data_IF_370922940858
#
_entry.id   IF_370922940858
#
_cell.length_a   1.000
_cell.length_b   1.000
_cell.length_c   1.000
_cell.angle_alpha   90.00
_cell.angle_beta   90.00
_cell.angle_gamma   90.00
#
_symmetry.space_group_name_H-M   'P 1'
#
loop_
_entity.id
_entity.type
_entity.pdbx_description
1 polymer ?
#
# COMPACT_ATOMS: atom_id res chain seq x y z
N UNK A 1 2.48 -18.29 -29.82
CA UNK A 1 1.05 -17.71 -30.13
C UNK A 1 0.88 -16.67 -28.51
N UNK A 2 -0.10 -16.08 -28.86
CA UNK A 2 -0.17 -15.03 -27.78
C UNK A 2 -1.35 -15.88 -26.76
N UNK A 3 -1.65 -15.45 -25.31
CA UNK A 3 -2.21 -16.18 -24.24
C UNK A 3 -4.11 -16.53 -24.52
N UNK A 4 -4.11 -16.28 -25.39
CA UNK A 4 -5.61 -17.15 -26.51
C UNK A 4 -5.68 -17.85 -27.39
N UNK A 5 -4.39 -18.24 -27.86
CA UNK A 5 -3.77 -19.28 -28.85
C UNK A 5 -4.05 -18.92 -30.03
N UNK A 6 -3.84 -17.40 -30.25
CA UNK A 6 -3.68 -16.72 -31.65
C UNK A 6 -2.10 -16.81 -31.84
N UNK A 7 -2.22 -16.98 -33.15
CA UNK A 7 -0.71 -17.33 -34.14
C UNK A 7 -0.39 -15.91 -34.57
N UNK A 8 1.23 -15.36 -33.30
CA UNK A 8 1.52 -13.92 -33.83
C UNK A 8 2.65 -13.90 -34.85
N UNK A 9 2.21 -12.93 -35.58
CA UNK A 9 3.27 -12.92 -36.84
C UNK A 9 4.40 -12.46 -36.19
N UNK A 10 5.77 -12.83 -37.38
CA UNK A 10 6.75 -12.45 -37.27
C UNK A 10 6.78 -10.86 -37.34
N UNK A 11 7.40 -10.30 -36.29
CA UNK A 11 7.50 -8.52 -36.42
C UNK A 11 6.24 -7.99 -35.15
N UNK A 12 5.39 -8.74 -35.08
CA UNK A 12 4.39 -8.18 -34.16
C UNK A 12 5.21 -8.56 -32.69
N UNK A 13 4.86 -7.09 -31.87
CA UNK A 13 5.32 -7.67 -30.64
C UNK A 13 4.15 -7.50 -30.10
N UNK A 14 4.56 -8.99 -29.27
CA UNK A 14 3.38 -9.31 -27.87
C UNK A 14 3.56 -8.74 -26.86
N UNK A 15 2.59 -7.54 -26.46
CA UNK A 15 2.75 -6.61 -24.89
C UNK A 15 2.80 -8.52 -23.95
N UNK A 16 3.55 -8.34 -22.87
CA UNK A 16 3.13 -8.93 -21.86
C UNK A 16 2.56 -8.41 -21.33
N UNK A 17 0.90 -8.41 -20.71
CA UNK A 17 -0.14 -7.88 -20.04
C UNK A 17 0.35 -9.21 -18.56
N UNK A 18 1.30 -8.65 -17.68
CA UNK A 18 1.21 -9.59 -16.08
C UNK A 18 0.10 -10.70 -15.95
N UNK A 19 -0.01 -11.59 -16.59
CA UNK A 19 -0.99 -12.64 -16.43
C UNK A 19 -1.62 -12.55 -15.04
N UNK A 20 -0.43 -12.53 -13.87
CA UNK A 20 -1.19 -12.71 -12.50
C UNK A 20 -2.79 -11.66 -12.29
N UNK A 21 -2.58 -10.66 -13.04
CA UNK A 21 -3.73 -9.89 -13.08
C UNK A 21 -5.10 -10.02 -13.95
N UNK A 22 -4.83 -11.16 -14.84
CA UNK A 22 -5.92 -11.72 -14.99
C UNK A 22 -6.90 -12.46 -14.07
N UNK A 23 -7.82 -12.19 -13.25
CA UNK A 23 -8.13 -13.62 -12.42
C UNK A 23 -9.19 -13.96 -13.80
N UNK A 24 -9.55 -15.47 -13.88
CA UNK A 24 -10.02 -16.06 -14.50
C UNK A 24 -11.40 -16.18 -14.24
N UNK A 25 -12.16 -16.00 -15.07
CA UNK A 25 -13.40 -16.34 -14.70
C UNK A 25 -14.13 -15.11 -14.81
N UNK A 26 -14.08 -13.76 -15.15
CA UNK A 26 -15.41 -12.94 -14.79
C UNK A 26 -15.15 -11.47 -15.88
N UNK A 27 -14.25 -11.05 -16.48
CA UNK A 27 -14.01 -10.31 -17.56
C UNK A 27 -14.90 -11.17 -19.06
N UNK A 28 -15.92 -10.25 -19.42
CA UNK A 28 -16.19 -10.61 -20.96
C UNK A 28 -14.85 -10.19 -21.95
N UNK A 29 -14.24 -10.29 -22.93
CA UNK A 29 -13.11 -9.96 -23.71
C UNK A 29 -13.33 -8.60 -24.46
N UNK A 30 -14.48 -8.24 -24.39
CA UNK A 30 -15.15 -6.25 -24.48
C UNK A 30 -14.79 -5.96 -23.36
N UNK A 31 -14.31 -6.48 -22.08
CA UNK A 31 -14.60 -5.34 -20.79
C UNK A 31 -12.48 -5.75 -20.93
N UNK A 32 -12.13 -6.70 -21.12
CA UNK A 32 -10.88 -6.80 -21.23
C UNK A 32 -10.18 -6.33 -22.29
N UNK A 33 -10.70 -6.12 -23.56
CA UNK A 33 -10.34 -4.88 -24.66
C UNK A 33 -10.06 -3.64 -24.15
N UNK A 34 -11.07 -3.09 -23.66
CA UNK A 34 -11.60 -1.92 -23.00
C UNK A 34 -10.77 -1.44 -21.66
N UNK A 35 -10.20 -2.75 -20.60
CA UNK A 35 -9.03 -2.02 -19.78
C UNK A 35 -7.80 -2.10 -20.67
N UNK A 36 -7.56 -2.95 -21.59
CA UNK A 36 -6.31 -3.12 -22.55
C UNK A 36 -6.27 -1.81 -23.49
N UNK A 37 -7.10 -0.72 -23.86
CA UNK A 37 -6.97 0.19 -24.55
C UNK A 37 -6.99 1.10 -23.42
N UNK A 38 -7.87 1.02 -22.42
CA UNK A 38 -7.10 2.52 -21.39
C UNK A 38 -6.03 2.41 -20.41
N UNK A 39 -4.78 1.23 -20.40
CA UNK A 39 -3.75 1.28 -20.34
C UNK A 39 -2.95 1.87 -21.22
N UNK A 40 -1.93 3.17 -20.59
CA UNK A 40 -1.41 3.58 -21.63
C UNK A 40 -0.15 3.49 -21.86
N UNK A 41 -0.34 2.12 -22.77
CA UNK A 41 0.79 1.52 -22.87
C UNK A 41 1.17 2.56 -23.99
N UNK A 42 2.17 3.55 -23.93
CA UNK A 42 2.69 4.38 -25.14
C UNK A 42 4.10 3.65 -25.27
N UNK A 43 3.95 3.04 -26.39
CA UNK A 43 5.27 1.96 -26.78
C UNK A 43 6.59 2.92 -26.85
N UNK A 44 6.60 4.24 -26.94
CA UNK A 44 7.50 5.18 -27.35
C UNK A 44 7.81 5.60 -25.98
N UNK A 45 7.55 5.43 -25.29
CA UNK A 45 7.85 6.38 -23.68
C UNK A 45 8.44 5.29 -22.90
N UNK A 46 9.96 5.23 -22.72
CA UNK A 46 11.14 4.73 -22.32
C UNK A 46 10.69 4.40 -20.24
N UNK A 47 10.44 5.33 -20.22
CA UNK A 47 9.86 5.24 -18.76
C UNK A 47 8.36 5.53 -18.10
N UNK A 48 7.91 4.64 -17.78
CA UNK A 48 6.37 4.73 -17.13
C UNK A 48 6.58 5.02 -15.42
N UNK A 49 5.24 5.17 -15.23
CA UNK A 49 5.00 5.75 -13.47
C UNK A 49 4.24 4.84 -13.43
N UNK A 50 3.97 4.07 -11.93
CA UNK A 50 3.04 3.70 -11.32
C UNK A 50 1.67 4.52 -11.39
N UNK A 51 0.25 4.23 -11.72
CA UNK A 51 -0.90 4.94 -11.53
C UNK A 51 -1.00 5.98 -10.21
N UNK A 52 -0.26 5.16 -9.15
CA UNK A 52 -0.47 5.75 -7.78
C UNK A 52 0.64 6.52 -7.32
N UNK A 53 0.09 7.76 -6.88
CA UNK A 53 1.30 8.45 -5.80
C UNK A 53 0.99 8.34 -4.71
N UNK A 54 1.45 8.28 -3.27
CA UNK A 54 1.35 8.41 -1.89
C UNK A 54 2.43 9.38 -1.40
N UNK A 55 1.04 10.38 -0.76
CA UNK A 55 1.19 11.55 -0.06
C UNK A 55 1.49 11.79 1.02
N UNK A 56 2.35 12.47 1.79
CA UNK A 56 2.66 12.30 3.50
C UNK A 56 3.02 13.74 3.49
N UNK A 57 2.18 14.19 3.96
CA UNK A 57 2.16 16.31 3.99
C UNK A 57 2.71 16.59 2.64
N UNK A 58 3.30 17.73 3.03
CA UNK A 58 4.40 18.13 1.30
C UNK A 58 5.01 17.57 0.71
N UNK A 59 4.84 16.41 1.03
CA UNK A 59 5.98 15.21 0.00
C UNK A 59 4.95 14.04 -0.68
N UNK A 60 5.48 13.84 -1.45
CA UNK A 60 4.90 13.07 -3.14
C UNK A 60 6.07 11.81 -3.27
N UNK A 61 5.34 10.68 -2.80
CA UNK A 61 6.25 9.32 -3.27
C UNK A 61 5.61 9.06 -4.44
N UNK A 62 6.57 8.59 -5.55
CA UNK A 62 6.14 8.08 -7.42
C UNK A 62 7.25 7.12 -7.57
N UNK A 63 6.89 6.18 -8.09
CA UNK A 63 7.37 4.87 -8.54
C UNK A 63 7.79 5.16 -10.04
N UNK A 64 9.01 5.45 -10.40
CA UNK A 64 9.04 5.37 -12.36
C UNK A 64 9.82 3.67 -12.20
N UNK A 65 9.77 3.15 -13.62
CA UNK A 65 9.96 2.54 -14.18
C UNK A 65 10.77 2.05 -15.57
N UNK A 66 12.07 2.06 -15.51
CA UNK A 66 12.71 2.22 -16.96
C UNK A 66 12.68 0.83 -17.56
N UNK A 67 11.34 0.86 -18.92
CA UNK A 67 10.94 -0.25 -19.88
C UNK A 67 12.05 -0.63 -20.54
N UNK A 68 13.24 0.31 -20.77
CA UNK A 68 14.64 -0.04 -21.88
C UNK A 68 15.59 -0.57 -21.59
N UNK A 69 16.43 -0.53 -22.12
CA UNK A 69 18.06 -1.73 -22.04
C UNK A 69 18.95 -0.40 -21.82
N UNK A 70 18.68 0.89 -22.10
CA UNK A 70 19.56 1.97 -21.58
C UNK A 70 19.33 2.76 -20.01
N UNK A 71 19.93 3.37 -19.56
CA UNK A 71 19.82 3.77 -18.61
C UNK A 71 19.00 5.07 -19.10
N UNK A 72 18.06 5.81 -18.80
CA UNK A 72 16.97 6.40 -18.40
C UNK A 72 17.66 7.98 -17.43
N UNK A 73 17.53 9.14 -17.96
CA UNK A 73 17.64 10.14 -17.07
C UNK A 73 17.01 11.47 -17.37
N UNK A 74 16.39 12.09 -17.15
CA UNK A 74 15.43 13.42 -17.11
C UNK A 74 14.91 14.25 -15.82
N UNK A 75 13.77 14.75 -15.85
CA UNK A 75 13.20 15.78 -14.72
C UNK A 75 11.71 15.02 -15.09
N UNK A 76 11.53 15.46 -13.71
CA UNK A 76 10.20 14.94 -13.32
C UNK A 76 9.65 15.54 -12.65
N UNK A 77 8.20 16.60 -12.76
CA UNK A 77 7.15 17.30 -11.98
C UNK A 77 5.89 16.91 -12.04
N UNK A 78 5.32 17.71 -11.22
CA UNK A 78 3.98 17.56 -11.33
C UNK A 78 3.05 18.81 -11.09
N UNK A 79 2.03 18.46 -11.90
CA UNK A 79 1.19 19.43 -12.02
C UNK A 79 -0.60 19.03 -12.03
N UNK A 80 -1.64 19.42 -11.73
CA UNK A 80 -2.76 19.59 -11.66
C UNK A 80 -3.37 19.05 -10.63
N UNK A 81 -4.91 18.84 -10.12
CA UNK A 81 -5.40 18.13 -8.96
C UNK A 81 -5.05 19.51 -7.53
N UNK A 82 -5.06 20.90 -7.68
CA UNK A 82 -4.58 21.17 -6.44
C UNK A 82 -3.22 21.39 -6.03
N UNK A 83 -2.04 20.20 -6.83
CA UNK A 83 -0.65 19.97 -6.36
C UNK A 83 0.07 20.49 -7.42
N UNK A 84 1.63 20.76 -6.93
CA UNK A 84 2.68 21.14 -8.09
C UNK A 84 3.37 20.55 -7.23
N UNK A 85 4.45 20.18 -7.96
CA UNK A 85 6.09 19.95 -7.44
C UNK A 85 6.73 21.50 -7.17
N UNK A 86 7.39 21.70 -5.72
CA UNK A 86 7.83 22.81 -5.44
C UNK A 86 9.17 23.35 -6.16
N UNK A 87 9.89 22.21 -6.77
CA UNK A 87 11.11 22.45 -8.11
C UNK A 87 10.87 20.90 -8.76
N UNK A 88 11.64 20.98 -10.24
CA UNK A 88 11.65 20.25 -11.06
C UNK A 88 12.67 19.36 -10.11
N UNK A 89 12.50 17.82 -10.21
CA UNK A 89 13.48 16.52 -9.26
C UNK A 89 14.24 15.97 -10.81
N UNK A 90 15.77 16.00 -10.74
CA UNK A 90 16.52 15.34 -11.77
C UNK A 90 16.26 13.88 -11.47
N UNK A 91 16.43 13.02 -12.28
CA UNK A 91 16.46 11.38 -11.80
C UNK A 91 17.50 10.74 -12.55
N UNK A 92 17.47 9.50 -12.62
CA UNK A 92 18.35 8.56 -13.28
C UNK A 92 17.79 7.49 -13.00
N UNK A 93 17.75 5.82 -13.82
CA UNK A 93 17.30 4.98 -13.72
C UNK A 93 18.20 3.95 -14.56
N UNK A 94 18.64 2.90 -13.83
CA UNK A 94 19.37 2.21 -14.56
C UNK A 94 18.34 1.32 -15.70
N UNK A 95 18.63 0.42 -16.50
CA UNK A 95 18.28 -0.31 -17.73
C UNK A 95 16.94 -1.47 -16.68
N UNK A 96 15.88 -1.40 -17.19
CA UNK A 96 15.23 -2.49 -16.56
C UNK A 96 14.67 -2.55 -14.75
N UNK A 97 14.75 -1.04 -14.90
CA UNK A 97 14.79 -1.31 -12.79
C UNK A 97 13.56 -0.12 -12.78
N UNK A 98 13.23 -0.28 -11.81
CA UNK A 98 12.17 0.51 -10.84
C UNK A 98 12.85 1.21 -10.09
N UNK A 99 12.49 2.85 -9.64
CA UNK A 99 13.19 2.99 -8.28
C UNK A 99 12.09 4.63 -7.94
N UNK A 100 11.81 4.65 -6.46
CA UNK A 100 10.66 5.34 -6.34
C UNK A 100 11.64 6.69 -5.89
N UNK A 101 10.95 7.88 -6.13
CA UNK A 101 11.27 9.03 -6.07
C UNK A 101 10.12 9.87 -5.34
N UNK A 102 11.22 11.09 -4.10
CA UNK A 102 10.54 11.74 -3.46
C UNK A 102 10.05 13.32 -4.21
N UNK A 103 8.96 13.74 -4.21
CA UNK A 103 8.85 15.19 -5.00
C UNK A 103 8.30 16.05 -3.77
N UNK A 104 8.95 17.23 -2.76
CA UNK A 104 8.38 18.18 -2.68
C UNK A 104 7.32 18.45 -2.85
N UNK A 105 5.98 18.85 -2.54
CA UNK A 105 5.29 18.92 -3.40
C UNK A 105 4.57 20.34 -2.67
N UNK A 106 3.89 21.51 -3.24
CA UNK A 106 2.95 22.53 -2.40
C UNK A 106 1.80 22.37 -2.88
N UNK A 107 0.46 22.80 -1.99
CA UNK A 107 -1.19 23.04 -2.50
C UNK A 107 -1.01 23.61 -3.28
N UNK A 108 -1.90 23.97 -3.90
CA UNK A 108 -2.29 25.20 -5.32
C UNK A 108 -3.48 25.42 -5.49
N UNK A 109 -4.36 26.50 -5.86
CA UNK A 109 -6.11 26.96 -5.52
C UNK A 109 -6.67 26.15 -6.89
N UNK A 110 -6.09 25.86 -7.35
CA UNK A 110 -7.14 25.43 -8.90
C UNK A 110 -7.23 23.88 -8.77
N UNK A 111 -8.02 23.32 -8.37
CA UNK A 111 -8.76 21.66 -8.62
C UNK A 111 -9.29 20.88 -9.62
N UNK A 112 -9.28 21.54 -10.78
CA UNK A 112 -9.58 21.65 -12.36
C UNK A 112 -9.31 20.92 -13.33
N UNK A 113 -8.10 20.18 -12.76
CA UNK A 113 -7.71 18.96 -13.77
C UNK A 113 -7.05 17.94 -12.76
N UNK A 114 -6.79 16.64 -13.57
CA UNK A 114 -6.38 15.78 -12.91
C UNK A 114 -4.91 15.68 -12.41
N UNK A 115 -4.29 15.24 -11.69
CA UNK A 115 -2.93 15.06 -11.14
C UNK A 115 -2.74 14.63 -12.33
N UNK A 116 -1.27 14.96 -12.91
CA UNK A 116 -0.49 14.54 -13.98
C UNK A 116 1.24 14.96 -13.11
N UNK A 117 1.54 13.25 -13.48
CA UNK A 117 3.27 13.40 -13.69
C UNK A 117 3.92 13.65 -14.91
N UNK A 118 4.63 14.79 -14.76
CA UNK A 118 5.25 15.34 -15.86
C UNK A 118 6.93 14.89 -16.02
N UNK A 119 6.87 13.86 -17.11
CA UNK A 119 8.15 13.35 -17.34
C UNK A 119 9.15 13.98 -18.42
N UNK A 120 10.30 14.63 -18.66
CA UNK A 120 11.03 15.22 -19.61
C UNK A 120 12.32 14.42 -20.01
N UNK A 121 12.08 13.43 -20.88
CA UNK A 121 13.11 13.03 -21.53
C UNK A 121 13.35 12.92 -22.47
N UNK A 122 14.77 13.50 -23.34
CA UNK A 122 15.27 13.58 -24.65
C UNK A 122 14.58 14.55 -25.48
N UNK A 123 14.29 15.69 -24.52
CA UNK A 123 13.94 17.07 -25.30
C UNK A 123 12.14 16.67 -25.59
N UNK A 124 11.29 15.97 -25.00
CA UNK A 124 10.02 15.27 -24.80
C UNK A 124 9.80 15.01 -23.47
N UNK A 125 8.33 16.27 -23.46
CA UNK A 125 7.49 15.70 -22.14
C UNK A 125 6.64 14.91 -22.33
N UNK A 126 6.54 14.11 -21.32
CA UNK A 126 5.01 12.95 -21.36
C UNK A 126 4.55 13.26 -19.99
N UNK A 127 3.28 12.72 -20.06
CA UNK A 127 2.10 13.62 -18.86
C UNK A 127 1.55 12.10 -19.27
N UNK A 128 1.46 11.48 -17.55
CA UNK A 128 0.68 10.72 -17.55
C UNK A 128 -0.29 11.08 -15.78
N UNK A 129 -1.42 10.78 -15.85
CA UNK A 129 -2.23 10.95 -15.04
C UNK A 129 -1.72 10.02 -13.85
N UNK A 130 -2.12 10.38 -12.56
CA UNK A 130 -1.65 9.36 -11.10
C UNK A 130 -2.97 10.02 -10.65
N UNK A 131 -3.29 9.01 -9.34
CA UNK A 131 -4.08 9.10 -8.16
C UNK A 131 -2.94 9.21 -7.31
N UNK A 132 -3.55 10.21 -6.47
CA UNK A 132 -3.01 10.84 -5.55
C UNK A 132 -3.71 10.50 -4.15
N UNK A 133 -2.81 9.18 -3.56
CA UNK A 133 -3.31 8.74 -2.10
C UNK A 133 -2.59 9.85 -0.72
N UNK A 134 -3.64 10.21 -0.07
CA UNK A 134 -2.86 10.96 0.89
C UNK A 134 -2.98 9.99 2.43
N UNK A 135 -1.72 9.82 2.67
CA UNK A 135 -1.34 9.03 3.19
C UNK A 135 -1.51 9.72 5.08
N UNK A 136 -1.53 9.02 5.92
CA UNK A 136 -1.44 9.51 7.31
C UNK A 136 0.00 9.15 7.50
N UNK A 137 1.24 10.01 8.91
CA UNK A 137 2.26 10.09 9.11
C UNK A 137 1.89 9.21 10.53
N UNK A 138 2.42 8.52 10.93
CA UNK A 138 2.00 7.50 12.48
C UNK A 138 3.53 7.33 12.93
N UNK A 139 3.58 8.20 14.19
CA UNK A 139 4.77 8.39 15.01
C UNK A 139 5.09 7.07 15.83
N UNK A 140 6.25 6.92 16.33
CA UNK A 140 6.61 5.60 17.33
C UNK A 140 5.30 5.67 18.55
N UNK A 141 4.49 6.74 18.89
CA UNK A 141 3.50 6.50 19.64
C UNK A 141 2.20 6.85 18.78
N UNK A 142 1.68 5.93 18.72
CA UNK A 142 -0.33 6.47 18.40
C UNK A 142 -1.39 6.67 18.90
N UNK A 143 -2.63 6.25 18.81
CA UNK A 143 -3.65 6.70 19.68
C UNK A 143 -4.66 6.39 18.48
N UNK A 144 -5.91 5.52 19.14
CA UNK A 144 -7.00 5.65 18.50
C UNK A 144 -8.66 6.21 19.25
N UNK A 145 -9.65 5.84 19.28
CA UNK A 145 -10.31 6.35 20.15
C UNK A 145 -10.50 5.08 21.63
N UNK A 146 -10.09 4.25 21.30
CA UNK A 146 -10.08 2.86 22.22
C UNK A 146 -9.09 2.43 22.41
N UNK A 147 -8.07 2.93 21.97
CA UNK A 147 -6.72 2.38 21.85
C UNK A 147 -5.22 3.01 21.75
N UNK A 148 -4.34 2.77 22.71
CA UNK A 148 -3.05 3.43 22.45
C UNK A 148 -1.90 2.99 22.02
N UNK A 149 -0.71 3.02 21.07
CA UNK A 149 0.14 1.38 20.36
C UNK A 149 1.50 2.21 20.62
N UNK A 150 1.94 1.41 20.74
CA UNK A 150 4.13 1.70 20.60
C UNK A 150 4.57 1.25 19.16
N UNK A 151 4.96 1.76 17.97
CA UNK A 151 5.36 0.44 16.77
C UNK A 151 7.02 1.45 17.01
N UNK A 152 7.76 -0.01 16.91
CA UNK A 152 9.30 0.25 16.86
C UNK A 152 9.47 -0.86 15.44
N UNK A 153 10.31 -0.54 14.39
CA UNK A 153 10.99 -1.36 13.51
C UNK A 153 12.23 -0.99 13.20
N UNK A 154 12.91 -2.04 12.24
CA UNK A 154 14.37 -2.08 12.19
C UNK A 154 14.74 -3.23 12.90
N UNK A 155 16.07 -3.53 12.21
CA UNK A 155 17.12 -4.78 12.87
C UNK A 155 16.37 -6.15 12.83
N UNK A 156 15.86 -6.45 11.27
CA UNK A 156 14.97 -7.76 11.29
C UNK A 156 13.77 -7.65 11.64
N UNK A 157 13.01 -6.91 12.65
CA UNK A 157 11.80 -7.03 13.32
C UNK A 157 10.98 -6.19 13.37
N UNK A 158 9.67 -6.13 13.69
CA UNK A 158 8.75 -4.98 14.08
C UNK A 158 8.41 -5.69 15.71
N UNK A 159 8.05 -4.62 16.44
CA UNK A 159 7.67 -4.63 17.66
C UNK A 159 6.30 -3.80 17.87
N UNK A 160 4.96 -4.22 18.04
CA UNK A 160 4.11 -3.69 18.09
C UNK A 160 3.44 -3.65 20.12
N UNK A 161 3.28 -2.87 20.87
CA UNK A 161 2.72 -2.65 21.72
C UNK A 161 1.53 -2.16 21.71
N UNK A 162 0.26 -2.66 22.72
CA UNK A 162 -0.86 -1.66 22.52
C UNK A 162 -2.00 -2.14 23.66
N UNK A 163 -2.43 -1.17 24.08
CA UNK A 163 -2.97 -1.13 25.33
C UNK A 163 -4.87 -0.87 24.77
N UNK A 164 -5.37 -1.53 24.74
CA UNK A 164 -7.23 -1.52 23.97
C UNK A 164 -7.68 -1.58 25.37
N UNK A 165 -9.06 -0.53 25.20
CA UNK A 165 -10.22 -0.29 26.19
C UNK A 165 -10.96 -1.66 25.51
N UNK A 166 -11.74 -1.98 25.83
CA UNK A 166 -12.75 -2.81 25.60
C UNK A 166 -13.79 -3.82 26.86
N UNK A 167 -14.65 -3.23 27.08
CA UNK A 167 -15.95 -3.47 27.97
C UNK A 167 -16.65 -4.51 27.89
N UNK A 168 -16.68 -5.12 26.48
CA UNK A 168 -17.56 -6.34 26.06
C UNK A 168 -16.65 -7.57 26.41
N UNK A 169 -17.89 -8.43 26.66
CA UNK A 169 -16.97 -9.72 27.16
C UNK A 169 -17.59 -10.89 25.37
N UNK A 170 -17.94 -10.15 24.85
CA UNK A 170 -18.23 -10.78 23.45
C UNK A 170 -17.63 -11.24 22.80
N UNK A 171 -16.56 -12.58 23.48
CA UNK A 171 -15.70 -13.47 22.40
C UNK A 171 -16.29 -14.35 21.47
N UNK A 172 -15.16 -14.79 20.49
CA UNK A 172 -15.40 -15.19 19.29
C UNK A 172 -16.93 -16.16 19.42
N UNK A 173 -17.88 -16.12 19.33
CA UNK A 173 -18.98 -16.98 19.68
C UNK A 173 -19.33 -17.71 17.83
N UNK A 174 -19.28 -18.43 17.88
CA UNK A 174 -19.66 -19.67 16.77
C UNK A 174 -18.94 -19.40 15.13
N UNK A 175 -19.67 -19.29 14.07
CA UNK A 175 -19.05 -19.30 12.85
C UNK A 175 -18.71 -18.53 12.04
N UNK A 176 -19.09 -16.83 12.95
CA UNK A 176 -18.21 -15.41 12.36
C UNK A 176 -16.93 -15.32 11.82
N UNK A 177 -16.94 -14.98 10.92
CA UNK A 177 -15.64 -14.13 10.51
C UNK A 177 -14.25 -13.35 11.56
N UNK A 178 -13.29 -13.87 11.53
CA UNK A 178 -12.64 -12.81 12.73
C UNK A 178 -13.13 -11.47 12.91
N UNK A 179 -13.46 -11.22 11.72
CA UNK A 179 -12.97 -9.56 11.82
C UNK A 179 -15.08 -9.11 11.89
N UNK A 180 -15.62 -9.96 12.54
CA UNK A 180 -16.79 -9.97 12.81
C UNK A 180 -17.46 -10.12 14.31
N UNK A 181 -16.04 -10.16 14.95
CA UNK A 181 -15.65 -10.41 16.44
C UNK A 181 -14.57 -9.56 17.35
N UNK A 182 -14.85 -9.40 18.32
CA UNK A 182 -13.45 -8.65 19.24
C UNK A 182 -12.48 -9.52 18.49
N UNK A 183 -11.84 -8.06 17.55
CA UNK A 183 -10.56 -8.76 17.11
C UNK A 183 -9.51 -7.21 16.57
N UNK A 184 -8.22 -7.49 16.80
CA UNK A 184 -7.04 -6.37 15.96
C UNK A 184 -6.78 -7.10 15.02
N UNK A 185 -7.17 -6.25 14.08
CA UNK A 185 -6.55 -6.67 12.84
C UNK A 185 -5.38 -5.37 12.03
N UNK A 186 -4.34 -6.08 11.71
CA UNK A 186 -3.20 -5.33 11.97
C UNK A 186 -2.63 -5.44 10.34
N UNK A 187 -1.98 -4.25 9.77
CA UNK A 187 -1.82 -4.09 8.40
C UNK A 187 -0.18 -3.93 7.83
N UNK A 188 -0.06 -4.44 7.52
CA UNK A 188 1.96 -3.91 7.41
C UNK A 188 2.93 -4.60 5.77
N UNK A 189 3.22 -3.33 5.71
CA UNK A 189 3.60 -3.20 4.26
C UNK A 189 5.30 -2.94 4.35
N UNK A 190 6.25 -3.72 4.48
CA UNK A 190 7.61 -3.41 4.63
C UNK A 190 8.11 -2.73 3.72
N UNK A 191 8.27 -2.52 2.15
CA UNK A 191 8.11 -2.08 1.31
C UNK A 191 7.36 -0.84 0.53
N UNK A 192 7.03 0.02 1.40
CA UNK A 192 5.60 1.17 1.14
C UNK A 192 5.90 1.71 -0.06
N UNK A 193 7.11 1.88 -0.34
CA UNK A 193 7.94 2.75 -1.18
C UNK A 193 7.41 2.17 -2.96
N UNK A 194 7.52 0.70 -2.81
CA UNK A 194 7.55 0.15 -3.60
C UNK A 194 6.14 0.02 -4.30
N UNK A 195 5.73 0.99 -5.55
CA UNK A 195 4.09 0.95 -5.19
C UNK A 195 3.96 0.29 -7.12
N UNK A 196 2.69 -0.13 -7.19
CA UNK A 196 2.07 -1.05 -8.20
C UNK A 196 1.85 -0.03 -9.34
N UNK A 197 2.83 -0.83 -10.24
CA UNK A 197 2.86 -0.52 -11.78
C UNK A 197 1.65 -0.39 -12.55
N UNK A 198 0.49 -1.38 -12.20
CA UNK A 198 -0.87 -1.75 -12.45
C UNK A 198 -1.74 -1.28 -11.47
N UNK A 199 -1.82 -1.93 -10.71
CA UNK A 199 -3.17 -2.24 -9.81
C UNK A 199 -2.48 -1.87 -8.87
N UNK A 200 -3.82 -0.51 -8.23
CA UNK A 200 -3.24 -0.42 -6.51
C UNK A 200 -3.01 -1.21 -5.71
N UNK A 201 -4.23 -1.80 -6.13
CA UNK A 201 -4.93 -2.92 -4.26
C UNK A 201 -4.08 -4.15 -4.16
N UNK A 202 -3.08 -4.84 -5.58
CA UNK A 202 -2.36 -5.65 -5.37
C UNK A 202 -1.76 -5.47 -3.85
N UNK A 203 -1.71 -6.42 -2.65
CA UNK A 203 -0.61 -7.04 -2.17
C UNK A 203 0.70 -7.89 -2.96
N UNK A 204 1.51 -7.32 -1.85
CA UNK A 204 3.00 -7.99 -2.66
C UNK A 204 3.31 -8.84 -1.40
N UNK A 205 4.49 -9.45 -1.64
CA UNK A 205 5.29 -10.60 -1.19
C UNK A 205 5.82 -9.65 0.43
N UNK A 206 6.29 -8.13 0.59
CA UNK A 206 6.24 -7.55 1.59
C UNK A 206 5.23 -7.01 2.20
N UNK A 207 3.63 -6.94 1.91
CA UNK A 207 2.62 -7.29 2.50
C UNK A 207 1.92 -8.39 3.08
N UNK A 208 1.55 -8.32 4.47
CA UNK A 208 0.81 -9.00 5.50
C UNK A 208 0.07 -8.36 6.14
N UNK A 209 -1.03 -9.11 6.54
CA UNK A 209 -1.85 -9.15 7.71
C UNK A 209 -2.41 -10.04 8.87
N UNK A 210 -2.27 -9.51 9.93
CA UNK A 210 -2.52 -10.66 11.35
C UNK A 210 -3.76 -10.18 11.64
N UNK A 211 -4.67 -11.04 12.36
CA UNK A 211 -5.43 -11.22 13.05
C UNK A 211 -5.28 -11.59 14.81
N UNK A 212 -5.26 -11.15 15.81
CA UNK A 212 -5.60 -10.95 17.39
C UNK A 212 -6.75 -11.42 17.56
N UNK A 213 -7.30 -12.25 17.57
CA UNK A 213 -8.40 -12.60 18.89
C UNK A 213 -7.96 -11.99 20.37
N UNK A 214 -8.35 -11.23 21.11
CA UNK A 214 -7.59 -10.94 22.72
C UNK A 214 -8.50 -12.11 23.45
N UNK A 215 -8.93 -12.53 22.92
CA UNK A 215 -9.81 -13.54 24.69
C UNK A 215 -10.21 -15.21 24.10
N UNK A 216 -10.45 -15.85 24.79
CA UNK A 216 -10.39 -17.38 24.64
C UNK A 216 -11.39 -17.75 23.70
N UNK A 217 -10.44 -18.47 22.86
CA UNK A 217 -8.86 -18.81 22.79
C UNK A 217 -8.55 -17.75 22.33
N UNK A 218 -7.44 -17.30 22.75
CA UNK A 218 -6.50 -16.15 22.42
C UNK A 218 -5.60 -17.02 21.28
N UNK A 219 -5.47 -15.92 20.04
CA UNK A 219 -5.08 -16.68 18.28
C UNK A 219 -4.68 -15.43 17.66
N UNK A 220 -3.38 -15.65 17.10
CA UNK A 220 -2.89 -15.08 15.89
C UNK A 220 -2.92 -15.67 14.64
N UNK A 221 -3.82 -15.30 13.77
CA UNK A 221 -4.14 -15.32 12.35
C UNK A 221 -3.29 -14.32 11.82
N UNK A 222 -2.70 -15.35 10.60
CA UNK A 222 -1.84 -14.48 9.97
C UNK A 222 -1.82 -15.01 7.73
N UNK A 223 -1.77 -13.65 7.59
CA UNK A 223 -2.24 -13.79 6.16
C UNK A 223 -0.90 -12.66 5.55
N UNK A 224 -0.47 -13.48 4.04
CA UNK A 224 0.83 -13.14 3.58
C UNK A 224 2.14 -13.45 3.96
N UNK A 225 2.97 -12.85 4.02
CA UNK A 225 4.56 -13.66 3.90
C UNK A 225 4.78 -14.29 5.42
N UNK A 226 4.28 -13.44 6.24
CA UNK A 226 4.61 -13.75 7.80
C UNK A 226 3.78 -15.26 8.48
N UNK A 227 4.33 -16.37 8.77
CA UNK A 227 3.97 -17.46 9.99
C UNK A 227 3.09 -17.10 11.19
N UNK A 228 2.13 -17.35 11.66
CA UNK A 228 1.94 -16.85 12.73
C UNK A 228 2.84 -17.89 14.02
N UNK A 229 3.70 -18.66 13.60
CA UNK A 229 4.16 -19.18 14.19
C UNK A 229 5.42 -18.54 14.75
N UNK A 230 6.18 -17.74 14.08
CA UNK A 230 7.04 -17.32 13.32
C UNK A 230 7.34 -15.42 14.37
N UNK A 231 5.71 -15.54 14.95
CA UNK A 231 5.41 -14.34 15.72
C UNK A 231 5.65 -14.68 17.22
N UNK A 232 6.10 -13.81 18.01
CA UNK A 232 5.87 -13.84 19.58
C UNK A 232 4.73 -13.39 20.08
N UNK A 233 3.58 -13.39 20.63
CA UNK A 233 2.74 -12.79 21.11
C UNK A 233 2.70 -12.72 22.31
N UNK A 234 2.09 -12.01 23.02
CA UNK A 234 2.14 -12.11 24.88
C UNK A 234 1.00 -10.98 25.28
N UNK A 235 -0.36 -11.58 25.23
CA UNK A 235 -1.51 -10.61 25.33
C UNK A 235 -2.00 -10.89 27.38
N UNK A 236 -2.30 -9.49 27.63
CA UNK A 236 -2.81 -9.86 29.21
C UNK A 236 -3.79 -8.97 29.41
N UNK A 237 -5.14 -9.67 29.60
CA UNK A 237 -6.32 -9.04 29.87
C UNK A 237 -6.87 -8.47 31.09
N UNK A 238 -7.65 -7.50 31.31
CA UNK A 238 -7.84 -6.66 32.64
C UNK A 238 -9.54 -6.53 32.25
N UNK A 239 -10.12 -6.03 33.50
CA UNK A 239 -11.21 -5.77 33.42
C UNK A 239 -11.75 -5.00 32.66
N UNK A 240 -10.76 -3.81 31.85
CA UNK A 240 -11.32 -2.36 31.08
C UNK A 240 -10.69 -2.74 29.61
N UNK A 241 -10.65 -3.93 29.44
CA UNK A 241 -9.88 -4.02 28.24
C UNK A 241 -8.47 -5.45 28.14
N UNK A 242 -7.76 -5.13 27.10
CA UNK A 242 -6.54 -5.89 27.07
C UNK A 242 -5.54 -4.92 26.38
N UNK A 243 -4.31 -5.99 27.09
CA UNK A 243 -2.64 -5.34 26.38
C UNK A 243 -2.40 -6.16 25.47
N UNK A 244 -1.47 -6.03 24.64
CA UNK A 244 -0.68 -6.82 23.84
C UNK A 244 1.16 -6.46 23.45
N UNK A 245 1.71 -7.31 23.29
CA UNK A 245 2.98 -7.20 22.93
C UNK A 245 3.46 -7.79 22.00
N UNK A 246 3.53 -7.63 20.56
CA UNK A 246 3.84 -8.37 19.27
C UNK A 246 5.06 -8.15 18.86
N UNK A 247 6.29 -9.28 18.62
CA UNK A 247 7.20 -9.21 17.82
C UNK A 247 7.05 -9.72 17.10
N UNK A 248 7.29 -9.49 15.53
CA UNK A 248 7.00 -9.85 14.32
C UNK A 248 8.74 -10.11 13.26
N UNK A 249 9.26 -11.07 12.98
CA UNK A 249 10.30 -11.03 12.03
C UNK A 249 10.14 -10.61 11.20
N UNK A 250 10.77 -9.32 10.93
CA UNK A 250 10.45 -8.35 9.39
C UNK A 250 11.46 -7.77 9.03
N UNK A 251 11.84 -7.88 7.73
CA UNK A 251 13.06 -6.79 6.99
C UNK A 251 12.39 -5.35 6.77
N UNK A 252 12.58 -4.46 7.29
CA UNK A 252 12.09 -3.21 7.01
C UNK A 252 13.06 -2.39 6.35
N UNK A 253 12.39 -1.28 5.58
CA UNK A 253 13.53 -0.23 5.57
C UNK A 253 12.86 0.87 6.18
N UNK A 254 13.76 2.10 5.79
CA UNK A 254 13.52 3.44 6.69
C UNK A 254 11.82 3.98 6.91
N UNK A 255 10.79 3.30 6.17
CA UNK A 255 9.37 3.34 6.24
C UNK A 255 8.87 2.16 6.26
N UNK A 256 7.82 2.15 7.28
CA UNK A 256 7.12 0.92 7.26
C UNK A 256 5.19 1.27 6.82
N UNK A 257 4.58 0.66 5.99
CA UNK A 257 3.37 0.55 5.88
C UNK A 257 2.71 -0.16 7.02
N UNK A 258 1.65 0.59 7.72
CA UNK A 258 0.91 0.05 8.96
C UNK A 258 -0.33 0.68 8.95
N UNK A 259 -1.11 -0.14 9.58
CA UNK A 259 -2.41 0.21 10.08
C UNK A 259 -3.17 -0.40 11.03
N UNK A 260 -4.07 -0.49 11.44
CA UNK A 260 -4.75 -0.95 13.01
C UNK A 260 -6.12 -0.65 12.78
N UNK A 261 -7.01 -1.66 12.86
CA UNK A 261 -8.47 -1.51 12.58
C UNK A 261 -9.04 -2.67 13.92
N UNK A 262 -9.62 -2.19 15.00
CA UNK A 262 -9.95 -2.73 15.88
C UNK A 262 -11.56 -3.19 15.53
N UNK A 263 -11.84 -3.94 15.56
CA UNK A 263 -13.09 -4.50 15.86
C UNK A 263 -13.27 -4.76 17.24
N UNK A 264 -14.74 -4.19 17.75
CA UNK A 264 -15.28 -4.52 19.39
C UNK A 264 -16.77 -4.92 19.15
N UNK A 265 -16.80 -6.12 19.10
CA UNK A 265 -18.86 -6.99 18.65
C UNK A 265 -19.29 -6.83 20.33
N UNK A 266 -20.50 -6.03 20.18
CA UNK A 266 -20.95 -6.27 21.28
C UNK A 266 -22.57 -6.46 20.93
N UNK A 267 -22.57 -8.18 21.28
CA UNK A 267 -24.30 -8.67 20.89
C UNK A 267 -24.11 -8.75 19.20
N UNK A 268 -24.61 -8.03 18.21
CA UNK A 268 -25.47 -7.87 17.55
C UNK A 268 -24.50 -6.95 16.54
N UNK A 269 -23.94 -5.86 17.52
CA UNK A 269 -23.24 -4.84 16.74
C UNK A 269 -21.77 -4.65 16.52
N UNK A 270 -21.45 -4.31 15.63
CA UNK A 270 -19.74 -4.14 15.37
C UNK A 270 -19.14 -2.64 15.29
N UNK A 271 -18.62 -2.65 16.21
CA UNK A 271 -17.65 -1.10 16.26
C UNK A 271 -15.93 -1.13 15.37
N UNK A 272 -16.06 -0.57 14.66
CA UNK A 272 -15.11 -0.51 13.98
C UNK A 272 -13.91 0.84 14.46
N UNK A 273 -12.80 0.91 14.89
CA UNK A 273 -11.66 2.03 15.06
C UNK A 273 -10.35 1.95 14.20
N UNK A 274 -10.63 2.79 13.65
CA UNK A 274 -8.90 2.67 12.42
C UNK A 274 -8.07 3.65 12.88
N UNK A 275 -6.70 3.25 12.60
CA UNK A 275 -5.72 4.14 12.37
C UNK A 275 -5.94 5.33 11.73
N UNK A 276 -5.57 4.72 10.59
CA UNK A 276 -5.73 5.72 8.79
C UNK A 276 -7.10 5.96 8.90
N UNK A 277 -7.11 6.06 7.34
CA UNK A 277 -8.82 6.59 6.64
C UNK A 277 -9.71 5.04 6.77
N UNK A 278 -9.12 4.46 6.97
CA UNK A 278 -9.73 3.02 7.50
C UNK A 278 -10.51 2.18 6.34
N UNK A 279 -10.58 3.02 5.38
CA UNK A 279 -11.68 2.52 3.81
C UNK A 279 -10.50 1.54 3.29
N UNK A 280 -11.12 0.27 2.87
CA UNK A 280 -10.39 -0.70 1.62
C UNK A 280 -9.06 -1.46 2.56
N UNK A 281 -8.71 -0.98 3.80
CA UNK A 281 -7.43 -1.35 3.83
C UNK A 281 -6.67 -2.90 3.40
N UNK A 282 -8.10 -3.81 3.90
CA UNK A 282 -7.65 -5.39 3.13
C UNK A 282 -7.39 -5.95 1.63
N UNK A 283 -7.74 -4.23 0.74
CA UNK A 283 -7.90 -4.00 -0.91
C UNK A 283 -6.53 -3.50 -1.14
N UNK A 284 -6.07 -2.66 -0.51
CA UNK A 284 -5.32 -1.28 -1.16
C UNK A 284 -3.72 -0.80 0.23
N UNK A 285 -3.15 -1.66 -0.29
CA UNK A 285 -1.87 -1.23 0.88
C UNK A 285 -1.64 0.23 0.58
N UNK A 286 -2.28 0.57 -0.64
CA UNK A 286 -1.70 2.40 -1.11
C UNK A 286 -2.10 3.50 0.18
N UNK A 287 -3.48 2.35 1.04
CA UNK A 287 -4.14 3.18 1.74
C UNK A 287 -3.14 3.24 2.87
N UNK A 288 -2.55 2.28 3.59
CA UNK A 288 -1.94 2.22 5.07
C UNK A 288 -1.12 3.53 5.37
N UNK A 289 -1.41 3.68 6.27
CA UNK A 289 -0.65 5.41 6.79
C UNK A 289 1.03 4.73 6.88
N UNK A 290 2.02 5.93 6.99
CA UNK A 290 3.45 5.45 7.02
C UNK A 290 3.99 5.97 8.35
N UNK A 291 4.67 5.00 9.19
CA UNK A 291 5.60 4.83 10.24
C UNK A 291 6.79 5.20 9.76
N UNK A 292 8.19 6.01 10.27
CA UNK A 292 8.94 6.14 10.26
C UNK A 292 9.20 7.79 9.61
N UNK A 293 10.53 8.00 9.75
CA UNK A 293 11.07 9.15 8.80
C UNK A 293 12.10 8.43 7.95
N UNK A 294 12.50 9.22 6.60
CA UNK A 294 12.98 8.70 5.34
C UNK A 294 14.52 9.88 5.74
N UNK A 295 15.42 9.38 6.65
CA UNK A 295 16.34 10.11 6.33
C UNK A 295 16.87 10.71 5.32
N UNK A 296 17.08 12.31 4.93
CA UNK A 296 17.42 12.87 3.96
C UNK A 296 19.32 12.85 3.32
N UNK A 297 19.09 11.97 2.64
CA UNK A 297 20.58 11.56 2.05
C UNK A 297 20.97 12.74 1.26
#
# INVERSE_FOLDING_TARGET
MDLFGNKVKAGETLLSVNPFYLRPGNLSESEFLKNVETLPLRLDQPVSSAPVGRRVGNRLFVMLHNESDLEQSGVLGLTGGGLTAVSPLRFRIPPRTAQSFELPIKEVRKKESPTELMLFLNGTTFRTPIEVISNQQVGKEFKLDNARGKLEFGNGRILLEMDVKDSSDAGRTGSRPLWETDCVELFFDTDPLNLPLIHPDAYTRNTFRLFITPRDPVQLHTWGAIQASACDLQIRSNPSGYSFRLEIPAETGALLGFDVKIDDAAGNSLRETTLGSGKKLFRNRCQFSLAGERKNQ
#
